data_IF_583912363291
#
_entry.id   IF_583912363291
#
_cell.length_a   1.000
_cell.length_b   1.000
_cell.length_c   1.000
_cell.angle_alpha   90.00
_cell.angle_beta   90.00
_cell.angle_gamma   90.00
#
_symmetry.space_group_name_H-M   'P 1'
#
loop_
_entity.id
_entity.type
_entity.pdbx_description
1 polymer ?
#
# COMPACT_ATOMS: atom_id res chain seq x y z
N UNK A 1 -4.66 50.39 -67.71
CA UNK A 1 -5.11 49.21 -66.66
C UNK A 1 -5.38 47.90 -66.48
N UNK A 2 -4.91 47.89 -67.78
CA UNK A 2 -4.75 45.96 -67.97
C UNK A 2 -3.57 45.38 -68.23
N UNK A 3 -2.79 46.21 -68.01
CA UNK A 3 -1.63 45.59 -68.35
C UNK A 3 -1.35 45.60 -66.70
N UNK A 4 -1.58 46.52 -65.68
CA UNK A 4 -1.29 46.21 -64.05
C UNK A 4 -1.67 44.71 -63.30
N UNK A 5 -3.20 44.83 -63.98
CA UNK A 5 -4.25 43.10 -64.06
C UNK A 5 -3.55 42.49 -64.40
N UNK A 6 -2.83 42.37 -65.86
CA UNK A 6 -2.55 41.11 -66.21
C UNK A 6 -0.85 40.73 -65.75
N UNK A 7 -0.38 41.98 -64.82
CA UNK A 7 0.82 41.05 -64.19
C UNK A 7 0.42 40.65 -62.70
N UNK A 8 -0.41 41.76 -62.23
CA UNK A 8 -0.88 40.84 -60.43
C UNK A 8 -1.62 39.72 -60.83
N UNK A 9 -1.99 39.08 -62.01
CA UNK A 9 -2.59 37.81 -61.86
C UNK A 9 -1.44 36.79 -62.17
N UNK A 10 -0.36 37.03 -62.88
CA UNK A 10 0.62 36.45 -63.35
C UNK A 10 1.33 36.07 -62.37
N UNK A 11 1.46 37.43 -61.00
CA UNK A 11 2.37 36.76 -59.82
C UNK A 11 1.42 36.19 -59.26
N UNK A 12 0.28 36.04 -58.92
CA UNK A 12 -0.58 35.29 -58.70
C UNK A 12 -0.66 33.83 -58.73
N UNK A 13 -0.88 33.58 -60.00
CA UNK A 13 -0.51 32.36 -60.35
C UNK A 13 1.15 31.26 -60.19
N UNK A 14 2.28 32.66 -60.28
CA UNK A 14 3.42 31.87 -59.46
C UNK A 14 3.97 31.81 -58.14
N UNK A 15 2.85 32.81 -57.24
CA UNK A 15 2.60 32.37 -55.90
C UNK A 15 1.65 30.85 -55.56
N UNK A 16 0.85 30.99 -56.37
CA UNK A 16 0.17 29.56 -56.37
C UNK A 16 0.95 28.38 -56.73
N UNK A 17 1.41 28.42 -57.75
CA UNK A 17 2.07 27.26 -58.59
C UNK A 17 3.47 26.70 -57.21
N UNK A 18 4.16 27.87 -56.61
CA UNK A 18 5.04 28.18 -55.88
C UNK A 18 4.53 27.21 -54.37
N UNK A 19 3.26 27.56 -53.76
CA UNK A 19 2.52 26.93 -52.97
C UNK A 19 2.24 25.51 -53.27
N UNK A 20 1.78 25.32 -54.45
CA UNK A 20 1.52 23.87 -54.70
C UNK A 20 2.64 22.82 -54.64
N UNK A 21 3.93 23.10 -55.62
CA UNK A 21 4.52 23.04 -55.35
C UNK A 21 5.81 21.94 -53.91
N UNK A 22 5.89 23.18 -53.08
CA UNK A 22 6.23 23.13 -51.36
C UNK A 22 5.22 22.06 -51.08
N UNK A 23 4.24 22.27 -51.37
CA UNK A 23 2.89 21.12 -50.88
C UNK A 23 3.48 19.90 -50.86
N UNK A 24 3.41 19.34 -52.19
CA UNK A 24 3.56 18.27 -52.93
C UNK A 24 5.04 17.74 -52.52
N UNK A 25 5.95 18.37 -52.40
CA UNK A 25 7.86 18.15 -51.55
C UNK A 25 7.09 17.92 -50.28
N UNK A 26 6.61 18.31 -49.54
CA UNK A 26 6.35 18.28 -48.09
C UNK A 26 5.43 16.86 -47.99
N UNK A 27 4.56 16.58 -48.65
CA UNK A 27 3.64 15.59 -48.92
C UNK A 27 4.40 14.22 -49.51
N UNK A 28 5.32 14.14 -50.00
CA UNK A 28 6.63 13.21 -50.56
C UNK A 28 7.74 12.99 -49.88
N UNK A 29 7.84 14.17 -48.80
CA UNK A 29 9.34 13.87 -48.06
C UNK A 29 8.30 13.41 -46.55
N UNK A 30 7.31 13.55 -46.46
CA UNK A 30 6.19 12.82 -45.20
C UNK A 30 6.46 11.66 -45.63
N UNK A 31 5.54 11.10 -47.03
CA UNK A 31 5.70 9.87 -47.41
C UNK A 31 6.65 8.79 -46.96
N UNK A 32 7.58 9.79 -48.02
CA UNK A 32 9.12 8.92 -47.67
C UNK A 32 9.42 8.33 -46.36
N UNK A 33 9.28 9.14 -45.50
CA UNK A 33 9.31 8.98 -43.85
C UNK A 33 8.74 8.11 -43.08
N UNK A 34 7.23 8.21 -43.56
CA UNK A 34 6.53 6.66 -43.29
C UNK A 34 6.94 5.55 -43.96
N UNK A 35 7.29 5.15 -45.22
CA UNK A 35 7.98 4.31 -45.48
C UNK A 35 9.36 4.07 -44.95
N UNK A 36 10.03 4.63 -44.84
CA UNK A 36 11.45 4.02 -44.09
C UNK A 36 11.65 3.74 -43.01
N UNK A 37 9.99 3.71 -41.89
CA UNK A 37 9.81 2.92 -40.85
C UNK A 37 9.89 1.16 -41.27
N UNK A 38 11.83 1.14 -41.30
CA UNK A 38 11.87 -0.57 -41.71
C UNK A 38 11.24 -0.94 -40.13
N UNK A 39 10.48 -2.27 -40.69
CA UNK A 39 10.20 -3.15 -39.10
C UNK A 39 11.48 -3.38 -38.33
N UNK A 40 11.74 -2.19 -37.58
CA UNK A 40 12.97 -2.51 -36.23
C UNK A 40 12.71 -3.82 -35.84
N UNK A 41 13.46 -4.75 -36.32
CA UNK A 41 13.24 -5.93 -35.73
C UNK A 41 12.83 -5.75 -34.16
N UNK A 42 11.82 -6.56 -33.40
CA UNK A 42 12.13 -5.91 -32.11
C UNK A 42 12.87 -6.88 -31.47
N UNK A 43 13.92 -6.81 -30.88
CA UNK A 43 15.25 -6.75 -30.41
C UNK A 43 14.57 -8.27 -29.73
N UNK A 44 15.35 -9.40 -29.64
CA UNK A 44 15.05 -10.37 -29.52
C UNK A 44 15.11 -10.35 -27.67
N UNK A 45 14.00 -10.36 -27.51
CA UNK A 45 13.32 -9.74 -26.03
C UNK A 45 14.13 -11.44 -25.09
N UNK A 46 15.25 -10.64 -24.40
CA UNK A 46 16.13 -11.80 -23.68
C UNK A 46 14.96 -12.65 -23.07
N UNK A 47 15.02 -13.88 -23.13
CA UNK A 47 14.22 -14.50 -21.88
C UNK A 47 15.14 -14.30 -20.56
N UNK A 48 13.44 -13.85 -20.31
CA UNK A 48 13.47 -13.85 -18.16
C UNK A 48 14.57 -15.32 -17.81
N UNK A 49 15.57 -14.75 -17.29
CA UNK A 49 16.29 -15.76 -16.26
C UNK A 49 16.31 -15.75 -14.73
N UNK A 50 16.37 -17.01 -14.27
CA UNK A 50 15.53 -17.25 -12.87
C UNK A 50 14.51 -16.89 -12.55
N UNK A 51 14.48 -16.42 -11.02
CA UNK A 51 13.24 -15.75 -10.31
C UNK A 51 12.46 -14.81 -10.65
N UNK A 52 10.84 -14.90 -11.32
CA UNK A 52 10.63 -13.66 -11.90
C UNK A 52 9.36 -12.75 -10.84
N UNK A 53 9.39 -11.66 -10.63
CA UNK A 53 8.11 -10.87 -9.85
C UNK A 53 6.79 -11.65 -10.36
N UNK A 54 5.80 -12.20 -9.80
CA UNK A 54 4.62 -12.29 -9.70
C UNK A 54 3.98 -11.00 -10.38
N UNK A 55 2.91 -11.13 -10.93
CA UNK A 55 2.40 -10.10 -11.48
C UNK A 55 1.76 -8.94 -9.95
N UNK A 56 1.55 -9.41 -8.82
CA UNK A 56 1.04 -8.61 -7.62
C UNK A 56 2.24 -7.97 -7.14
N UNK A 57 3.17 -8.59 -7.51
CA UNK A 57 4.38 -7.76 -7.22
C UNK A 57 4.70 -7.00 -8.22
N UNK A 58 4.83 -7.04 -9.03
CA UNK A 58 4.29 -5.59 -10.38
C UNK A 58 3.58 -4.57 -10.15
N UNK A 59 2.55 -4.78 -9.90
CA UNK A 59 1.82 -4.04 -9.18
C UNK A 59 1.85 -3.42 -8.51
N UNK A 60 2.23 -4.00 -7.49
CA UNK A 60 2.68 -3.42 -6.04
C UNK A 60 4.11 -2.27 -6.25
N UNK A 61 5.30 -2.84 -7.12
CA UNK A 61 6.11 -1.87 -7.55
C UNK A 61 5.69 -1.17 -8.71
N UNK A 62 5.09 -0.64 -8.95
CA UNK A 62 4.32 0.12 -10.15
C UNK A 62 3.74 1.39 -9.32
N UNK A 63 2.94 1.03 -7.52
CA UNK A 63 2.54 1.87 -7.03
C UNK A 63 3.69 2.65 -6.49
N UNK A 64 4.74 2.40 -6.60
CA UNK A 64 6.06 3.42 -6.18
C UNK A 64 6.08 3.62 -4.85
N UNK A 65 4.87 4.83 -4.34
CA UNK A 65 4.91 5.24 -2.99
C UNK A 65 3.22 4.80 -2.76
N UNK A 66 4.01 4.83 -1.60
CA UNK A 66 2.70 4.33 0.05
C UNK A 66 3.01 4.94 1.26
N UNK A 67 1.41 5.14 2.21
CA UNK A 67 1.99 5.64 3.59
C UNK A 67 1.14 4.95 4.56
N UNK A 68 2.09 4.65 5.55
CA UNK A 68 1.73 3.89 7.12
C UNK A 68 1.07 4.65 7.72
N UNK A 69 -0.14 4.81 8.60
CA UNK A 69 -0.71 5.26 9.00
C UNK A 69 -0.54 4.80 10.83
N UNK A 70 -0.43 5.13 11.52
CA UNK A 70 -0.28 5.09 12.90
C UNK A 70 -1.07 6.36 13.88
N UNK A 71 -2.51 5.34 14.24
CA UNK A 71 -3.36 6.20 14.93
C UNK A 71 -4.08 5.79 15.92
N UNK A 72 -3.15 4.79 17.36
CA UNK A 72 -3.41 4.06 18.56
C UNK A 72 -3.34 4.97 19.43
N UNK A 73 -4.17 4.13 20.70
CA UNK A 73 -3.93 4.91 21.86
C UNK A 73 -2.41 5.62 22.24
N UNK A 74 -1.28 5.04 21.55
CA UNK A 74 -0.17 5.41 21.82
C UNK A 74 -0.14 6.79 21.92
N UNK A 75 -0.76 7.47 20.40
CA UNK A 75 -0.93 9.07 20.04
C UNK A 75 -1.23 9.90 20.85
N UNK A 76 -1.81 9.12 21.96
CA UNK A 76 -2.49 10.40 23.13
C UNK A 76 -1.76 9.99 24.61
N UNK A 77 -0.48 9.00 24.21
CA UNK A 77 0.26 9.16 25.24
C UNK A 77 2.22 9.32 24.89
N UNK A 78 1.64 10.60 23.87
CA UNK A 78 3.02 10.62 23.45
C UNK A 78 4.36 9.42 23.07
N UNK A 79 3.83 8.39 22.85
CA UNK A 79 4.76 7.40 22.77
C UNK A 79 4.89 6.45 21.40
N UNK A 80 6.10 6.30 21.23
CA UNK A 80 5.97 5.33 20.05
C UNK A 80 5.00 3.98 19.64
N UNK A 81 5.58 3.71 20.82
CA UNK A 81 4.99 2.38 21.55
C UNK A 81 4.74 2.24 22.81
N UNK A 82 3.22 1.69 22.37
CA UNK A 82 2.32 1.48 23.94
C UNK A 82 3.01 0.11 24.28
N UNK A 83 2.88 0.28 25.75
CA UNK A 83 2.96 -1.09 26.71
C UNK A 83 1.98 -2.32 26.79
N UNK A 84 0.78 -2.03 26.28
CA UNK A 84 -0.54 -2.58 25.75
C UNK A 84 -1.38 -2.24 27.44
N UNK A 85 -1.01 -1.29 28.09
CA UNK A 85 -1.43 -1.03 29.77
C UNK A 85 -2.30 -0.16 29.33
N UNK A 86 -2.83 0.26 28.58
CA UNK A 86 -3.61 1.81 28.31
C UNK A 86 -5.08 1.27 28.67
N UNK A 87 -5.44 2.37 29.24
CA UNK A 87 -7.55 1.86 28.79
C UNK A 87 -8.09 2.28 27.77
N UNK A 88 -9.30 1.37 26.94
CA UNK A 88 -9.51 1.82 25.98
C UNK A 88 -10.41 3.35 26.14
N UNK A 89 -10.71 3.50 27.40
CA UNK A 89 -11.36 4.96 27.30
C UNK A 89 -10.15 6.23 26.66
N UNK A 90 -9.11 6.12 26.91
CA UNK A 90 -7.86 6.97 26.42
C UNK A 90 -8.23 7.19 24.68
N UNK A 91 -8.70 6.20 23.91
CA UNK A 91 -8.71 6.34 22.47
C UNK A 91 -10.28 7.19 22.58
N UNK A 92 -10.26 8.60 22.71
CA UNK A 92 -11.43 8.99 21.65
C UNK A 92 -10.96 10.60 20.85
N UNK A 93 -10.84 9.89 19.73
CA UNK A 93 -10.29 11.10 18.95
C UNK A 93 -11.63 12.24 18.29
N UNK A 94 -12.02 12.89 18.99
CA UNK A 94 -12.81 13.52 18.84
C UNK A 94 -13.14 14.74 17.42
N UNK A 95 -11.79 14.78 16.80
CA UNK A 95 -11.84 15.45 15.67
C UNK A 95 -10.92 14.55 13.93
N UNK A 96 -11.13 13.25 14.79
CA UNK A 96 -10.93 12.52 13.63
C UNK A 96 -11.51 12.51 12.32
N UNK A 97 -10.97 12.98 11.16
CA UNK A 97 -11.33 12.79 9.62
C UNK A 97 -9.99 11.84 8.69
N UNK A 98 -10.54 10.55 8.75
CA UNK A 98 -10.32 9.72 7.56
C UNK A 98 -9.68 10.49 6.52
N UNK A 99 -10.67 11.51 5.94
CA UNK A 99 -10.66 11.81 4.69
C UNK A 99 -9.47 13.13 4.67
N UNK A 100 -9.66 14.17 5.45
CA UNK A 100 -8.74 14.39 5.48
C UNK A 100 -7.21 14.23 5.10
N UNK A 101 -6.96 12.97 5.85
CA UNK A 101 -5.71 12.57 6.37
C UNK A 101 -5.42 11.47 4.55
N UNK A 102 -6.39 11.19 3.96
CA UNK A 102 -6.59 10.15 2.94
C UNK A 102 -6.20 11.40 1.88
N UNK A 103 -6.40 12.85 1.97
CA UNK A 103 -6.24 13.87 0.98
C UNK A 103 -5.21 14.20 0.73
N UNK A 104 -4.16 14.49 2.50
CA UNK A 104 -3.68 14.80 2.16
C UNK A 104 -2.51 13.97 1.79
N UNK A 105 -2.65 12.64 2.05
CA UNK A 105 -1.58 11.70 1.34
C UNK A 105 -1.68 12.12 -0.30
N UNK A 106 -3.15 11.30 -0.88
CA UNK A 106 -2.99 11.83 -1.97
C UNK A 106 -2.55 13.19 -2.86
N UNK A 107 -2.71 14.23 -2.62
CA UNK A 107 -2.25 15.58 -2.41
C UNK A 107 -0.64 15.48 -2.80
N UNK A 108 -0.14 14.22 -1.68
CA UNK A 108 1.35 14.55 -1.58
C UNK A 108 1.79 13.66 -2.36
N UNK A 109 1.06 12.76 -3.35
CA UNK A 109 1.06 11.48 -4.56
C UNK A 109 1.25 10.49 -4.22
N UNK A 110 1.00 10.16 -2.72
CA UNK A 110 1.00 8.42 -2.63
C UNK A 110 -0.34 8.26 -3.25
N UNK A 111 -0.33 7.03 -3.38
CA UNK A 111 -0.57 6.23 -4.09
C UNK A 111 -1.79 4.88 -3.65
N UNK A 112 -1.03 4.77 -2.74
CA UNK A 112 -1.25 4.04 -1.50
C UNK A 112 -1.42 3.98 -0.17
N UNK A 113 -2.50 3.83 0.47
CA UNK A 113 -2.48 4.27 2.07
C UNK A 113 -2.61 2.70 3.17
N UNK A 114 -1.96 2.12 3.94
CA UNK A 114 -2.25 1.26 4.88
C UNK A 114 -2.29 1.52 5.86
N UNK A 115 -3.34 1.18 7.00
CA UNK A 115 -3.83 1.37 7.65
C UNK A 115 -3.13 0.27 9.05
N UNK A 116 -2.42 0.86 10.24
CA UNK A 116 -2.27 -0.03 10.90
C UNK A 116 -3.74 -0.22 12.15
N UNK A 117 -3.87 -1.58 11.61
CA UNK A 117 -5.03 -2.06 12.42
C UNK A 117 -5.09 -2.55 13.85
N UNK A 118 -4.07 -2.69 13.88
CA UNK A 118 -3.22 -2.93 15.22
C UNK A 118 -2.02 -2.59 15.14
N UNK A 119 -1.39 -1.92 16.08
CA UNK A 119 0.31 -2.09 16.62
C UNK A 119 0.54 -2.95 17.68
N UNK A 120 1.90 -2.99 17.99
CA UNK A 120 2.61 -3.89 19.46
C UNK A 120 2.03 -3.29 20.35
N UNK A 121 1.10 -2.48 21.11
CA UNK A 121 0.28 -2.41 22.31
C UNK A 121 -1.25 -3.37 22.35
N UNK A 122 -1.42 -3.66 20.82
CA UNK A 122 -2.74 -5.04 20.97
C UNK A 122 -4.03 -4.28 20.90
N UNK A 123 -4.45 -2.66 20.67
CA UNK A 123 -5.40 -2.15 20.63
C UNK A 123 -5.89 -2.84 18.85
N UNK A 124 -7.44 -2.67 19.16
CA UNK A 124 -7.25 -3.54 17.45
C UNK A 124 -8.82 -1.90 16.97
N UNK A 125 -8.37 -1.60 16.07
CA UNK A 125 -8.92 0.05 15.54
C UNK A 125 -10.03 -0.49 14.88
N UNK A 126 -10.75 -1.90 15.28
CA UNK A 126 -12.10 -2.44 13.84
C UNK A 126 -12.59 -3.23 15.28
N UNK A 127 -14.20 -3.54 15.19
CA UNK A 127 -14.90 -3.91 15.97
C UNK A 127 -14.77 -5.92 16.23
N UNK A 128 -13.52 -5.95 16.34
CA UNK A 128 -12.65 -7.82 16.56
C UNK A 128 -13.59 -8.43 17.63
N UNK A 129 -13.90 -9.36 17.43
CA UNK A 129 -14.44 -10.62 17.71
C UNK A 129 -13.33 -11.08 18.86
N UNK A 130 -12.19 -10.81 18.60
CA UNK A 130 -11.02 -12.34 19.41
C UNK A 130 -10.61 -11.30 20.49
N UNK A 131 -11.16 -10.15 20.95
CA UNK A 131 -11.01 -9.26 22.27
C UNK A 131 -11.68 -7.74 22.62
N UNK A 132 -11.77 -7.83 23.88
CA UNK A 132 -12.39 -6.81 24.20
C UNK A 132 -11.56 -5.29 23.79
N UNK A 133 -10.14 -5.47 23.92
CA UNK A 133 -8.91 -3.98 23.73
C UNK A 133 -8.94 -3.96 22.50
N UNK A 134 -10.33 -3.54 22.42
CA UNK A 134 -10.99 -2.60 20.58
C UNK A 134 -11.47 -1.59 21.03
N UNK A 135 -11.30 -0.83 19.79
CA UNK A 135 -12.20 0.62 19.35
C UNK A 135 -13.51 0.20 20.07
N UNK A 136 -14.37 -0.75 20.40
CA UNK A 136 -15.44 -1.03 20.25
C UNK A 136 -16.00 -0.68 22.36
N UNK A 137 -14.55 -1.04 23.25
CA UNK A 137 -14.65 -0.81 24.40
C UNK A 137 -14.44 0.59 24.16
N UNK A 138 -14.00 2.15 23.32
CA UNK A 138 -13.31 3.16 24.08
C UNK A 138 -14.97 3.93 23.84
N UNK A 139 -15.27 5.24 24.15
CA UNK A 139 -15.89 6.15 23.66
C UNK A 139 -16.25 6.75 22.76
N UNK A 140 -15.16 6.41 21.86
CA UNK A 140 -15.67 7.19 20.14
C UNK A 140 -16.55 6.41 19.79
N UNK A 141 -17.57 7.36 19.06
CA UNK A 141 -18.45 7.46 18.53
C UNK A 141 -19.46 6.06 19.25
N UNK A 142 -19.30 6.27 20.77
CA UNK A 142 -20.04 5.48 21.39
C UNK A 142 -19.91 3.60 21.26
N UNK A 143 -18.88 3.35 20.88
CA UNK A 143 -18.32 2.13 20.90
C UNK A 143 -18.73 1.52 19.35
N UNK A 144 -19.49 2.28 18.75
CA UNK A 144 -19.70 1.92 17.02
C UNK A 144 -18.71 2.46 15.72
N UNK A 145 -17.66 3.23 16.45
CA UNK A 145 -16.65 3.25 15.48
C UNK A 145 -15.88 1.72 14.91
N UNK A 146 -15.62 2.17 13.94
CA UNK A 146 -14.38 1.33 12.46
C UNK A 146 -13.60 2.13 11.94
N UNK A 147 -12.33 2.54 12.84
CA UNK A 147 -11.55 3.72 12.13
C UNK A 147 -10.50 2.42 10.92
N UNK A 148 -10.40 1.25 10.75
CA UNK A 148 -10.08 0.48 9.87
C UNK A 148 -10.98 0.64 8.22
N UNK A 149 -12.47 0.70 8.91
CA UNK A 149 -13.30 1.16 7.52
C UNK A 149 -13.22 2.57 7.13
N UNK A 150 -12.96 3.10 8.17
CA UNK A 150 -12.86 4.66 7.42
C UNK A 150 -12.24 5.02 6.80
N UNK A 151 -10.62 4.33 6.96
CA UNK A 151 -9.57 4.71 6.41
C UNK A 151 -9.60 4.03 4.99
N UNK A 152 -10.51 2.76 5.21
CA UNK A 152 -10.48 2.14 3.54
C UNK A 152 -11.32 3.14 3.01
N UNK A 153 -12.56 3.38 3.35
CA UNK A 153 -13.51 4.53 2.18
C UNK A 153 -12.92 5.79 2.16
N UNK A 154 -12.53 6.55 3.11
CA UNK A 154 -11.60 7.47 3.05
C UNK A 154 -10.01 7.59 1.30
N UNK A 155 -9.75 6.56 1.28
CA UNK A 155 -8.52 6.12 0.84
C UNK A 155 -8.98 5.56 -0.61
N UNK A 156 -9.96 5.17 -1.12
CA UNK A 156 -10.73 4.80 -2.63
C UNK A 156 -11.11 5.83 -2.94
N UNK A 157 -11.93 6.80 -2.20
CA UNK A 157 -12.55 8.13 -2.58
C UNK A 157 -11.83 8.93 -2.96
N UNK A 158 -10.32 9.11 -2.52
CA UNK A 158 -9.42 9.48 -2.99
C UNK A 158 -8.19 8.83 -3.95
N UNK A 159 -9.29 8.04 -4.66
CA UNK A 159 -8.27 7.13 -5.82
C UNK A 159 -7.08 6.68 -5.11
N UNK A 160 -6.62 6.56 -3.91
CA UNK A 160 -5.56 5.45 -3.85
C UNK A 160 -5.65 4.11 -3.39
N UNK A 161 -5.16 2.90 -3.22
CA UNK A 161 -5.29 1.72 -3.02
C UNK A 161 -5.05 1.55 -1.57
N UNK A 162 -5.83 0.42 -0.90
CA UNK A 162 -5.98 0.43 0.72
C UNK A 162 -5.45 -0.96 0.84
N UNK A 163 -4.57 -0.76 2.34
CA UNK A 163 -4.10 -2.22 2.90
C UNK A 163 -3.86 -2.00 4.18
N UNK A 164 -3.91 -3.06 4.72
CA UNK A 164 -3.50 -3.07 6.05
C UNK A 164 -2.48 -3.72 6.60
N UNK A 165 -2.23 -2.84 7.84
CA UNK A 165 -1.31 -3.62 9.00
C UNK A 165 -1.31 -4.77 10.12
N UNK A 166 -1.29 -5.53 10.23
CA UNK A 166 -1.69 -6.29 11.68
C UNK A 166 -0.01 -6.51 12.52
N UNK A 167 -0.11 -6.17 13.51
CA UNK A 167 1.48 -6.29 14.12
C UNK A 167 1.00 -7.62 14.99
N UNK A 168 2.30 -8.50 14.65
CA UNK A 168 2.47 -10.00 15.33
C UNK A 168 2.82 -9.91 16.49
N UNK A 169 3.20 -9.03 17.11
CA UNK A 169 3.62 -8.66 18.68
C UNK A 169 2.74 -8.23 19.28
N UNK A 170 1.87 -8.45 20.41
CA UNK A 170 0.86 -8.33 21.13
C UNK A 170 1.16 -8.00 22.76
N UNK A 171 1.23 -7.05 23.07
CA UNK A 171 1.73 -6.66 23.95
C UNK A 171 0.72 -6.13 25.17
N UNK A 172 -0.74 -6.32 24.94
CA UNK A 172 -1.39 -6.55 26.20
C UNK A 172 -2.04 -7.94 25.80
N UNK A 173 -2.18 -8.62 25.29
CA UNK A 173 -3.10 -9.97 25.17
C UNK A 173 -2.40 -10.85 26.52
N UNK A 174 -2.86 -11.60 27.54
CA UNK A 174 -2.16 -12.37 28.13
C UNK A 174 -1.95 -13.92 27.76
N UNK A 175 -2.33 -14.10 26.35
CA UNK A 175 -2.09 -15.79 25.64
C UNK A 175 -1.29 -15.30 25.13
N UNK A 176 0.14 -14.20 24.55
CA UNK A 176 0.61 -13.94 23.73
C UNK A 176 1.81 -14.90 23.97
N UNK A 177 2.17 -15.70 22.89
CA UNK A 177 3.27 -16.61 22.88
C UNK A 177 2.85 -18.06 23.05
N UNK A 178 1.39 -18.48 23.02
CA UNK A 178 0.87 -19.79 23.19
C UNK A 178 0.00 -20.06 21.87
N UNK A 179 -0.20 -21.30 21.27
CA UNK A 179 -1.14 -21.47 20.39
C UNK A 179 -2.40 -20.69 20.12
N UNK A 180 -3.21 -20.39 21.18
CA UNK A 180 -4.17 -19.86 21.55
C UNK A 180 -4.00 -18.33 21.17
N UNK A 181 -3.20 -17.48 20.96
CA UNK A 181 -2.72 -16.38 20.54
C UNK A 181 -2.45 -16.66 19.22
N UNK A 182 -1.93 -17.20 18.45
CA UNK A 182 -1.42 -17.70 17.08
C UNK A 182 -3.06 -17.98 16.26
N UNK A 183 -3.95 -18.54 17.19
CA UNK A 183 -5.08 -18.90 16.36
C UNK A 183 -6.55 -17.35 16.35
N UNK A 184 -5.96 -16.85 17.37
CA UNK A 184 -6.50 -15.37 17.69
C UNK A 184 -6.26 -14.41 16.58
N UNK A 185 -4.70 -14.18 16.27
CA UNK A 185 -3.99 -13.62 15.46
C UNK A 185 -4.84 -13.94 14.21
N UNK A 186 -4.62 -15.20 13.86
CA UNK A 186 -5.63 -15.62 12.27
C UNK A 186 -6.47 -15.17 12.58
N UNK A 187 -7.94 -15.40 13.25
CA UNK A 187 -8.82 -14.83 13.08
C UNK A 187 -9.02 -13.71 12.98
N UNK A 188 -8.30 -12.90 13.80
CA UNK A 188 -8.25 -11.27 13.57
C UNK A 188 -8.15 -10.81 11.87
N UNK A 189 -6.37 -11.61 11.04
CA UNK A 189 -6.22 -11.53 9.93
C UNK A 189 -7.62 -11.86 9.13
N UNK A 190 -8.18 -12.63 9.00
CA UNK A 190 -9.39 -13.69 8.50
C UNK A 190 -10.11 -12.32 8.51
N UNK A 191 -10.46 -11.47 9.75
CA UNK A 191 -11.66 -10.73 9.54
C UNK A 191 -11.13 -9.14 8.51
N UNK A 192 -10.27 -8.92 8.84
CA UNK A 192 -9.32 -7.36 8.41
C UNK A 192 -9.49 -8.24 6.33
N UNK A 193 -8.72 -9.22 6.32
CA UNK A 193 -8.87 -9.85 5.24
C UNK A 193 -10.26 -9.94 4.13
N UNK A 194 -11.73 -10.01 4.96
CA UNK A 194 -12.91 -10.49 4.55
C UNK A 194 -13.17 -8.82 4.44
N UNK A 195 -13.40 -8.31 5.48
CA UNK A 195 -14.10 -6.82 5.48
C UNK A 195 -14.12 -5.70 4.87
N UNK A 196 -12.90 -5.09 4.38
CA UNK A 196 -12.19 -3.75 4.27
C UNK A 196 -11.72 -4.44 2.45
N UNK A 197 -12.87 -4.97 1.72
CA UNK A 197 -12.48 -4.93 0.07
C UNK A 197 -11.42 -5.37 -0.32
N UNK A 198 -10.81 -5.00 -1.52
CA UNK A 198 -9.96 -5.45 -1.81
C UNK A 198 -8.20 -4.67 -1.14
N UNK A 199 -7.50 -5.24 -0.97
CA UNK A 199 -5.93 -4.98 -0.60
C UNK A 199 -5.32 -4.84 -1.58
N UNK A 200 -4.33 -3.92 -1.34
CA UNK A 200 -3.12 -4.27 -2.01
C UNK A 200 -2.33 -4.57 -1.24
N UNK A 201 -2.05 -5.03 -0.15
CA UNK A 201 -1.09 -5.65 0.98
C UNK A 201 -1.23 -5.70 2.28
N UNK A 202 -1.36 -7.21 2.72
CA UNK A 202 -1.29 -7.34 3.92
C UNK A 202 0.01 -7.43 5.14
N UNK A 203 0.48 -6.23 5.45
CA UNK A 203 1.62 -6.02 6.26
C UNK A 203 2.02 -7.20 7.56
N UNK A 204 2.81 -7.87 7.57
CA UNK A 204 3.19 -8.74 8.87
C UNK A 204 4.35 -7.65 9.66
N UNK A 205 4.00 -7.19 10.93
CA UNK A 205 5.74 -7.04 11.40
C UNK A 205 6.77 -8.02 11.70
N UNK A 206 7.79 -7.61 11.50
CA UNK A 206 8.73 -8.74 12.17
C UNK A 206 8.89 -8.35 13.76
N UNK A 207 8.47 -7.71 14.61
CA UNK A 207 8.50 -7.25 15.94
C UNK A 207 7.92 -8.74 16.52
N UNK A 208 8.33 -9.29 17.85
CA UNK A 208 8.40 -10.67 18.14
C UNK A 208 7.92 -10.86 19.28
N UNK A 209 8.72 -9.61 20.52
CA UNK A 209 8.04 -10.47 21.34
C UNK A 209 8.92 -9.46 22.56
N UNK A 210 9.35 -8.71 23.64
CA UNK A 210 9.88 -8.00 24.53
C UNK A 210 8.74 -7.98 25.66
N UNK A 211 8.80 -6.71 26.61
CA UNK A 211 8.23 -6.82 27.54
C UNK A 211 6.97 -5.94 27.06
N UNK A 212 5.98 -6.30 28.28
CA UNK A 212 4.47 -5.92 28.48
C UNK A 212 4.36 -6.28 29.12
N UNK A 213 2.51 -5.88 28.82
CA UNK A 213 1.48 -5.98 30.07
C UNK A 213 0.67 -7.28 29.92
N UNK A 214 0.70 -7.91 29.31
CA UNK A 214 0.49 -9.39 29.00
C UNK A 214 -0.98 -9.63 30.08
N UNK A 215 -1.83 -8.84 29.93
CA UNK A 215 -2.82 -9.09 30.74
C UNK A 215 -2.44 -8.61 32.34
N UNK A 216 -2.07 -8.31 32.65
CA UNK A 216 -1.28 -7.79 34.26
C UNK A 216 -0.07 -8.55 34.54
N UNK A 217 0.20 -10.02 33.73
CA UNK A 217 1.24 -10.82 33.60
C UNK A 217 2.42 -10.27 33.37
N UNK A 218 3.02 -8.81 33.74
CA UNK A 218 3.85 -8.27 32.83
C UNK A 218 5.50 -9.17 33.18
N UNK A 219 6.37 -8.40 32.13
CA UNK A 219 7.19 -9.76 31.74
C UNK A 219 7.75 -9.42 30.42
N UNK A 220 8.84 -10.42 30.11
CA UNK A 220 9.31 -10.43 28.85
C UNK A 220 8.99 -12.00 28.08
N UNK A 221 8.18 -11.40 27.04
CA UNK A 221 7.73 -13.39 26.13
C UNK A 221 8.22 -12.59 24.85
N UNK A 222 9.12 -13.99 24.35
CA UNK A 222 9.67 -13.56 23.21
C UNK A 222 9.10 -15.14 22.16
N UNK A 223 8.98 -14.87 21.34
CA UNK A 223 8.78 -16.05 20.06
C UNK A 223 9.65 -16.32 19.16
N UNK A 224 9.81 -17.29 18.54
CA UNK A 224 10.23 -17.72 17.29
C UNK A 224 9.36 -17.01 16.10
N UNK A 225 9.65 -15.87 15.45
CA UNK A 225 9.05 -15.69 14.27
C UNK A 225 8.92 -16.19 13.49
N UNK A 226 10.07 -17.44 13.34
CA UNK A 226 9.45 -18.47 12.00
C UNK A 226 8.78 -19.45 11.95
N UNK A 227 8.45 -19.77 13.48
CA UNK A 227 7.80 -21.22 13.46
C UNK A 227 6.53 -21.02 14.02
N UNK A 228 6.73 -19.75 15.31
CA UNK A 228 5.60 -19.47 15.86
C UNK A 228 4.22 -19.26 15.01
N UNK A 229 3.77 -18.49 14.06
CA UNK A 229 2.59 -18.14 13.64
C UNK A 229 2.38 -19.26 12.49
N UNK A 230 3.29 -20.62 12.05
CA UNK A 230 2.92 -21.46 10.94
C UNK A 230 2.68 -20.65 9.79
N UNK A 231 3.65 -19.70 9.50
CA UNK A 231 3.05 -18.69 8.13
C UNK A 231 2.90 -19.08 6.59
N UNK A 232 3.81 -20.00 6.37
CA UNK A 232 3.62 -21.19 5.31
C UNK A 232 2.13 -22.19 5.32
N UNK A 233 2.41 -22.52 6.44
CA UNK A 233 1.39 -23.76 6.20
C UNK A 233 -0.45 -23.48 6.93
N UNK A 234 -0.19 -21.95 7.54
CA UNK A 234 -1.87 -21.61 7.85
C UNK A 234 -1.75 -20.28 7.77
N UNK A 235 -1.02 -18.88 8.04
CA UNK A 235 -1.27 -17.87 8.21
C UNK A 235 -1.63 -17.16 7.11
N UNK A 236 -0.17 -17.40 6.31
CA UNK A 236 -0.22 -16.59 4.69
C UNK A 236 -1.56 -17.49 3.67
N UNK A 237 -1.82 -18.94 3.49
CA UNK A 237 -2.88 -18.98 3.16
C UNK A 237 -4.20 -18.42 3.03
N UNK A 238 -4.21 -17.96 4.57
CA UNK A 238 -5.40 -16.83 4.57
C UNK A 238 -5.82 -15.67 3.73
N UNK A 239 -4.05 -14.79 3.60
CA UNK A 239 -4.18 -13.60 2.91
C UNK A 239 -4.70 -14.21 0.97
N UNK A 240 -3.89 -15.41 1.07
CA UNK A 240 -3.23 -15.95 -0.50
C UNK A 240 -5.17 -16.16 -0.56
N UNK A 241 -6.11 -16.86 -0.38
CA UNK A 241 -7.51 -17.27 0.10
C UNK A 241 -8.16 -16.29 -0.37
N UNK A 242 -8.34 -15.07 0.65
CA UNK A 242 -9.22 -13.92 0.32
C UNK A 242 -8.84 -12.63 0.16
N UNK A 243 -7.34 -12.67 -0.20
CA UNK A 243 -7.00 -11.13 -0.94
C UNK A 243 -5.71 -11.71 -1.88
N UNK A 244 -6.11 -12.29 -3.09
CA UNK A 244 -4.73 -13.27 -4.00
C UNK A 244 -4.53 -12.30 -4.73
N UNK A 245 -4.71 -10.85 -5.01
CA UNK A 245 -3.86 -9.93 -5.50
C UNK A 245 -3.18 -8.81 -4.48
N UNK A 246 -3.59 -9.46 -3.49
CA UNK A 246 -2.37 -8.63 -2.09
C UNK A 246 -1.00 -9.17 -2.22
N UNK A 247 -0.08 -8.12 -2.43
CA UNK A 247 1.26 -8.47 -1.76
C UNK A 247 1.08 -8.87 -0.09
N UNK A 248 1.97 -9.98 0.24
CA UNK A 248 2.29 -10.31 1.78
C UNK A 248 4.18 -9.62 1.92
N UNK A 249 3.65 -8.21 2.60
CA UNK A 249 4.57 -8.11 3.63
C UNK A 249 5.52 -8.19 4.57
N UNK A 250 6.45 -9.03 4.63
CA UNK A 250 6.87 -9.45 6.06
C UNK A 250 8.57 -9.15 6.26
N UNK A 251 8.97 -9.11 7.16
CA UNK A 251 10.87 -9.17 7.27
C UNK A 251 11.43 -11.06 7.08
N UNK A 252 10.44 -11.81 6.90
CA UNK A 252 10.33 -13.32 6.61
C UNK A 252 10.45 -13.51 5.15
N UNK A 253 9.46 -12.99 4.23
CA UNK A 253 8.88 -12.99 3.01
C UNK A 253 7.10 -12.80 3.09
N UNK A 254 6.43 -13.67 2.31
CA UNK A 254 6.64 -14.01 1.26
C UNK A 254 6.76 -13.43 -0.08
N UNK A 255 6.20 -12.09 -0.50
CA UNK A 255 6.26 -11.57 -1.62
C UNK A 255 7.24 -10.64 -1.15
N UNK A 256 7.14 -9.79 -0.74
CA UNK A 256 7.75 -8.55 -0.06
C UNK A 256 8.44 -8.45 1.33
N UNK A 257 9.69 -8.52 1.26
CA UNK A 257 10.58 -8.50 2.57
C UNK A 257 10.72 -7.35 3.07
N UNK A 258 10.69 -6.84 4.13
CA UNK A 258 11.59 -5.82 4.73
C UNK A 258 13.19 -5.94 4.82
N UNK A 259 13.76 -4.93 4.05
CA UNK A 259 15.44 -5.23 4.26
C UNK A 259 16.11 -4.14 4.91
N UNK A 260 16.78 -4.30 5.81
CA UNK A 260 17.29 -2.86 6.41
C UNK A 260 17.19 -2.38 7.99
N UNK A 261 17.52 -1.51 8.58
CA UNK A 261 17.34 -1.53 9.87
C UNK A 261 16.28 -0.01 9.65
N UNK A 262 16.09 0.38 11.05
CA UNK A 262 15.95 1.91 11.72
C UNK A 262 16.84 2.81 11.88
N UNK A 263 18.06 2.38 11.84
CA UNK A 263 18.76 3.35 11.53
C UNK A 263 19.31 4.64 10.53
N UNK A 264 18.21 3.92 9.45
CA UNK A 264 18.19 5.03 7.78
C UNK A 264 19.32 4.60 7.27
N UNK A 265 20.17 3.28 7.22
CA UNK A 265 21.19 2.93 6.35
C UNK A 265 20.84 1.49 6.05
N UNK A 266 21.18 1.15 5.33
CA UNK A 266 21.31 -0.47 4.38
C UNK A 266 22.52 -0.85 4.05
N UNK A 267 23.10 -1.78 4.11
CA UNK A 267 24.30 -2.65 3.85
C UNK A 267 24.31 -2.33 2.24
N UNK A 268 25.87 -2.74 1.70
CA UNK A 268 26.02 -2.79 0.29
C UNK A 268 25.50 -3.68 -0.25
N UNK A 269 25.07 -5.19 0.17
CA UNK A 269 24.59 -5.38 -0.44
C UNK A 269 23.31 -6.09 0.60
N UNK A 270 22.05 -6.57 -0.14
CA UNK A 270 20.55 -6.91 0.83
C UNK A 270 20.27 -7.92 0.17
N UNK A 271 20.38 -9.45 0.38
CA UNK A 271 19.59 -10.49 -0.37
C UNK A 271 18.77 -10.83 0.56
#
# INVERSE_FOLDING_TARGET
>A
MDNFIKLLILELYNLVFEYLLIKNMFTILLSSILLSSGTVAKPDTLKPYGALPTERQLKWQEMETYCLIHYTPTTFQNKEWGYGDAQPTLFNPSAFNANQIAKAAADGGFRGLISVAKHHDGFCLWPTKTTSYSIASSPWKNGKGDMVKEFMEATHRNGMKFGVYLSAWDRHDEHYGTPAYADAYRQQLTELMSNYGPLFTSWHDGANGGDGYYGGHEGKRIIDRTTYYEWHEKTWPIVRKLQPDAVIFSDIGPDMRWVGNEHGFAAETSW
#
